data_IF_161300314759
#
_entry.id   IF_161300314759
#
_cell.length_a   1.000
_cell.length_b   1.000
_cell.length_c   1.000
_cell.angle_alpha   90.00
_cell.angle_beta   90.00
_cell.angle_gamma   90.00
#
_symmetry.space_group_name_H-M   'P 1'
#
loop_
_entity.id
_entity.type
_entity.pdbx_description
1 polymer ?
#
# COMPACT_ATOMS: atom_id res chain seq x y z
N UNK A 1 17.30 -23.47 22.72
CA UNK A 1 17.81 -23.27 21.67
C UNK A 1 17.29 -23.22 20.54
N UNK A 2 17.07 -21.97 19.97
CA UNK A 2 16.33 -21.30 18.82
C UNK A 2 16.41 -21.76 17.66
N UNK A 3 16.61 -23.15 16.99
CA UNK A 3 17.25 -23.43 15.56
C UNK A 3 16.02 -22.82 14.47
N UNK A 4 16.53 -21.43 14.51
CA UNK A 4 15.91 -20.72 13.56
C UNK A 4 15.80 -20.88 12.19
N UNK A 5 14.64 -20.98 11.44
CA UNK A 5 14.62 -21.76 10.33
C UNK A 5 15.82 -21.64 9.12
N UNK A 6 16.35 -22.03 8.43
CA UNK A 6 17.30 -21.39 7.48
C UNK A 6 16.53 -21.14 6.28
N UNK A 7 16.76 -19.27 6.32
CA UNK A 7 16.21 -18.85 5.52
C UNK A 7 15.84 -19.46 3.61
N UNK A 8 15.11 -19.60 2.91
CA UNK A 8 15.20 -20.28 2.17
C UNK A 8 16.45 -19.35 0.73
N UNK A 9 16.82 -20.10 0.38
CA UNK A 9 18.10 -19.58 -1.18
C UNK A 9 17.58 -19.86 -1.93
N UNK A 10 17.85 -18.69 -2.16
CA UNK A 10 17.19 -18.37 -3.89
C UNK A 10 17.57 -19.11 -4.68
N UNK A 11 16.80 -19.77 -5.66
CA UNK A 11 17.16 -20.61 -6.69
C UNK A 11 16.70 -20.43 -8.16
N UNK A 12 16.89 -20.80 -8.95
CA UNK A 12 16.89 -20.68 -10.65
C UNK A 12 15.56 -21.60 -10.68
N UNK A 13 14.52 -20.72 -11.26
CA UNK A 13 13.08 -21.13 -11.40
C UNK A 13 12.19 -21.14 -10.33
N UNK A 14 12.69 -20.51 -9.27
CA UNK A 14 11.79 -20.06 -7.90
C UNK A 14 10.79 -18.74 -8.22
N UNK A 15 9.44 -19.27 -7.94
CA UNK A 15 8.70 -18.05 -8.20
C UNK A 15 8.22 -17.37 -6.78
N UNK A 16 8.66 -16.35 -6.59
CA UNK A 16 8.22 -15.35 -5.41
C UNK A 16 7.37 -14.37 -5.84
N UNK A 17 6.38 -14.65 -4.92
CA UNK A 17 4.86 -13.73 -5.12
C UNK A 17 5.01 -13.08 -3.51
N UNK A 18 5.04 -11.94 -3.59
CA UNK A 18 4.53 -10.22 -2.64
C UNK A 18 3.70 -10.29 -2.72
N UNK A 19 2.49 -10.62 -1.67
CA UNK A 19 1.45 -9.88 -2.03
C UNK A 19 0.85 -8.68 -0.33
N UNK A 20 0.85 -7.65 -0.73
CA UNK A 20 0.57 -6.55 0.13
C UNK A 20 -1.06 -6.40 0.00
N UNK A 21 -1.96 -6.24 1.05
CA UNK A 21 -3.14 -5.29 1.31
C UNK A 21 -2.88 -4.73 2.09
N UNK A 22 -3.07 -2.81 1.81
CA UNK A 22 -3.46 -1.98 3.03
C UNK A 22 -4.59 -1.38 3.17
N UNK A 23 -5.05 -1.27 3.69
CA UNK A 23 -6.18 -0.19 4.16
C UNK A 23 -6.25 0.88 4.51
N UNK A 24 -6.89 1.92 3.86
CA UNK A 24 -6.88 3.14 4.44
C UNK A 24 -8.41 3.97 4.14
N UNK A 25 -8.51 4.97 5.21
CA UNK A 25 -9.92 5.61 5.11
C UNK A 25 -9.55 7.50 5.12
N UNK A 26 -10.65 7.78 4.09
CA UNK A 26 -10.90 8.21 3.56
C UNK A 26 -11.14 9.53 5.45
N UNK A 27 -10.56 10.28 6.00
CA UNK A 27 -11.09 11.26 6.90
C UNK A 27 -10.96 12.23 6.35
N UNK A 28 -10.78 12.73 5.53
CA UNK A 28 -10.94 14.06 4.85
C UNK A 28 -10.81 14.19 3.26
N UNK A 29 -11.93 13.71 2.58
CA UNK A 29 -11.77 13.78 1.20
C UNK A 29 -11.50 15.11 0.43
N UNK A 30 -11.35 16.31 0.45
CA UNK A 30 -11.25 17.57 -0.09
C UNK A 30 -9.43 17.32 -0.08
N UNK A 31 -9.01 17.09 0.88
CA UNK A 31 -7.49 16.68 1.60
C UNK A 31 -7.13 15.63 0.96
N UNK A 32 -7.71 14.71 0.67
CA UNK A 32 -7.33 13.79 -0.22
C UNK A 32 -6.82 13.91 -1.58
N UNK A 33 -8.13 14.44 -2.05
CA UNK A 33 -7.96 14.83 -3.81
C UNK A 33 -6.99 16.04 -3.80
N UNK A 34 -6.68 16.73 -3.08
CA UNK A 34 -5.84 18.05 -3.31
C UNK A 34 -3.67 17.34 -2.78
N UNK A 35 -4.07 16.20 -2.09
CA UNK A 35 -3.09 15.33 -2.12
C UNK A 35 -2.61 14.70 -3.32
N UNK A 36 -3.63 13.88 -4.08
CA UNK A 36 -3.55 13.25 -5.14
C UNK A 36 -3.10 14.70 -6.78
N UNK A 37 -3.76 15.54 -6.62
CA UNK A 37 -3.62 16.44 -7.38
C UNK A 37 -2.27 16.73 -7.64
N UNK A 38 -1.34 17.24 -6.13
CA UNK A 38 0.02 17.70 -5.86
C UNK A 38 1.06 16.66 -6.34
N UNK A 39 0.64 15.20 -6.25
CA UNK A 39 1.33 14.33 -6.08
C UNK A 39 1.65 13.99 -8.24
N UNK A 40 0.25 14.31 -8.94
CA UNK A 40 -0.19 13.84 -9.69
C UNK A 40 0.87 15.21 -10.95
N UNK A 41 0.88 16.05 -10.37
CA UNK A 41 1.07 17.50 -11.16
C UNK A 41 2.76 17.23 -10.43
N UNK A 42 3.50 16.56 -9.22
CA UNK A 42 4.73 16.81 -9.36
C UNK A 42 5.37 15.89 -10.06
N UNK A 43 4.92 14.89 -10.73
CA UNK A 43 5.40 13.72 -11.81
C UNK A 43 5.20 14.05 -13.22
N UNK A 44 4.01 15.11 -13.04
CA UNK A 44 3.95 15.69 -14.71
C UNK A 44 3.30 16.68 -14.32
N UNK A 45 4.30 17.64 -14.83
CA UNK A 45 3.88 19.43 -14.53
C UNK A 45 3.06 20.07 -15.70
N UNK A 46 2.63 19.29 -16.63
CA UNK A 46 2.06 19.56 -17.69
C UNK A 46 0.83 19.01 -17.65
N UNK A 47 0.63 18.65 -16.97
CA UNK A 47 -1.12 17.90 -16.83
C UNK A 47 -2.23 19.12 -15.93
N UNK A 48 -3.05 18.43 -16.07
CA UNK A 48 -4.70 18.94 -15.52
C UNK A 48 -4.84 18.61 -14.55
N UNK A 49 -4.34 19.33 -13.12
CA UNK A 49 -4.80 18.50 -12.04
C UNK A 49 -6.82 18.20 -11.82
N UNK A 50 -7.20 18.65 -13.48
CA UNK A 50 -8.77 18.02 -13.30
C UNK A 50 -8.36 16.62 -13.88
N UNK A 51 -7.39 16.05 -14.32
CA UNK A 51 -7.07 15.00 -14.54
C UNK A 51 -7.58 13.66 -13.23
N UNK A 52 -8.02 14.55 -11.88
CA UNK A 52 -7.96 13.61 -11.01
C UNK A 52 -9.51 14.07 -10.78
N UNK A 53 -10.28 13.57 -10.93
CA UNK A 53 -11.45 14.05 -11.42
C UNK A 53 -12.05 12.51 -9.83
N UNK A 54 -11.82 12.00 -9.82
CA UNK A 54 -12.16 10.56 -8.92
C UNK A 54 -11.26 9.62 -7.76
N UNK A 55 -12.27 8.67 -7.20
CA UNK A 55 -10.72 7.96 -6.62
C UNK A 55 -9.95 6.99 -6.36
N UNK A 56 -10.57 6.60 -8.02
CA UNK A 56 -9.32 6.07 -8.87
C UNK A 56 -8.18 6.51 -8.97
N UNK A 57 -8.49 8.01 -9.81
CA UNK A 57 -7.87 8.79 -10.18
C UNK A 57 -6.28 9.27 -9.12
N UNK A 58 -7.19 9.55 -7.95
CA UNK A 58 -6.50 10.04 -7.14
C UNK A 58 -5.68 8.58 -6.18
N UNK A 59 -5.99 7.54 -6.16
CA UNK A 59 -5.25 6.48 -5.21
C UNK A 59 -4.34 6.21 -6.62
N UNK A 60 -4.27 6.24 -7.82
CA UNK A 60 -3.33 5.99 -8.83
C UNK A 60 -2.05 7.33 -8.88
N UNK A 61 -2.67 8.06 -8.69
CA UNK A 61 -1.72 9.17 -8.32
C UNK A 61 -1.28 9.15 -7.55
N UNK A 62 -1.30 8.92 -6.12
CA UNK A 62 -0.59 8.43 -4.88
C UNK A 62 0.01 7.44 -4.92
N UNK A 63 -0.34 5.90 -5.22
CA UNK A 63 0.56 5.09 -5.49
C UNK A 63 1.92 5.18 -6.79
N UNK A 64 1.56 5.84 -7.82
CA UNK A 64 2.55 6.37 -8.94
C UNK A 64 3.84 6.92 -8.03
N UNK A 65 3.67 8.17 -7.21
CA UNK A 65 4.50 8.88 -6.42
C UNK A 65 5.13 8.26 -5.25
N UNK A 66 4.16 6.94 -4.61
CA UNK A 66 4.39 7.04 -3.10
C UNK A 66 4.64 5.15 -2.98
N UNK A 67 4.63 4.80 -3.97
CA UNK A 67 4.31 3.32 -3.78
C UNK A 67 3.47 2.54 -3.38
N UNK A 68 2.39 3.70 -1.92
CA UNK A 68 1.33 3.37 -0.87
C UNK A 68 1.05 4.42 -0.39
N UNK A 69 -0.26 3.95 -0.29
CA UNK A 69 -1.22 5.19 0.42
C UNK A 69 -1.13 5.39 1.90
N UNK A 70 -0.48 4.21 2.63
CA UNK A 70 0.29 4.46 3.84
C UNK A 70 1.41 5.04 4.16
N UNK A 71 2.37 6.10 2.92
CA UNK A 71 3.58 6.19 2.99
C UNK A 71 3.84 7.02 4.13
N UNK A 72 5.28 6.82 4.67
CA UNK A 72 5.61 6.89 5.65
C UNK A 72 6.38 8.60 4.91
N UNK A 73 5.92 8.66 3.53
CA UNK A 73 7.05 9.72 3.13
C UNK A 73 6.88 11.21 3.86
N UNK A 74 7.37 12.16 3.75
CA UNK A 74 7.25 12.87 4.76
C UNK A 74 6.15 14.36 4.59
N UNK A 75 6.27 14.01 3.04
CA UNK A 75 5.11 15.13 2.13
C UNK A 75 3.55 14.49 2.65
N UNK A 76 2.89 13.39 2.85
CA UNK A 76 2.12 12.78 3.59
C UNK A 76 1.86 11.62 4.63
N UNK A 77 3.03 11.86 5.12
CA UNK A 77 2.83 11.33 6.70
C UNK A 77 2.54 12.18 7.43
N UNK A 78 1.50 11.48 8.04
CA UNK A 78 1.35 12.12 9.41
C UNK A 78 2.12 12.16 10.65
N UNK A 79 2.49 13.14 11.08
CA UNK A 79 3.50 13.33 12.73
C UNK A 79 3.82 12.01 13.11
N UNK A 80 5.09 11.11 13.34
CA UNK A 80 5.65 9.96 14.27
C UNK A 80 4.59 9.45 14.79
N UNK A 81 3.69 8.68 14.16
CA UNK A 81 2.93 8.18 15.27
C UNK A 81 3.37 6.35 15.19
N UNK A 82 4.16 6.54 16.05
CA UNK A 82 5.10 5.11 16.54
C UNK A 82 4.41 3.66 15.81
N UNK A 83 4.48 3.29 14.95
CA UNK A 83 4.37 1.77 14.03
C UNK A 83 4.52 0.79 15.42
N UNK A 84 3.59 0.90 16.27
CA UNK A 84 3.24 -0.01 17.77
C UNK A 84 3.93 -1.30 16.64
N UNK A 85 5.00 -1.96 16.73
CA UNK A 85 5.55 -3.43 16.38
C UNK A 85 4.51 -4.41 17.36
N UNK A 86 3.75 -5.03 16.60
CA UNK A 86 3.29 -6.06 17.79
C UNK A 86 3.95 -7.36 16.99
N UNK A 87 4.44 -8.03 17.66
CA UNK A 87 5.00 -9.31 17.75
C UNK A 87 4.24 -9.47 16.44
N UNK A 88 4.38 -10.21 15.55
CA UNK A 88 3.84 -10.94 14.88
C UNK A 88 3.17 -9.80 13.18
N UNK A 89 3.11 -8.85 13.45
CA UNK A 89 2.82 -8.14 11.78
C UNK A 89 3.08 -6.50 12.14
N UNK A 90 3.49 -5.83 11.62
CA UNK A 90 3.67 -3.95 11.26
C UNK A 90 2.03 -3.64 10.68
N UNK A 91 1.35 -3.00 11.93
CA UNK A 91 -0.18 -2.15 11.32
C UNK A 91 -0.41 -1.27 12.53
N UNK A 92 -1.40 -0.57 12.07
CA UNK A 92 -2.23 0.27 12.96
C UNK A 92 -2.67 -0.70 14.38
N UNK A 93 -3.27 -0.04 15.33
CA UNK A 93 -4.26 -0.99 16.40
C UNK A 93 -5.50 -0.38 15.66
N UNK A 94 -6.62 -1.51 15.80
CA UNK A 94 -7.56 -1.39 14.94
C UNK A 94 -8.46 -0.13 15.45
N UNK A 95 -9.21 1.15 14.82
CA UNK A 95 -9.91 2.23 15.44
C UNK A 95 -9.02 3.26 15.86
N UNK A 96 -7.74 3.45 15.72
CA UNK A 96 -6.96 4.57 15.55
C UNK A 96 -7.21 5.11 14.24
N UNK A 97 -7.56 6.19 14.36
CA UNK A 97 -7.30 6.82 13.23
C UNK A 97 -6.60 8.11 13.55
N UNK A 98 -5.50 9.03 12.20
CA UNK A 98 -4.79 9.96 12.04
C UNK A 98 -6.01 10.93 11.43
N UNK A 99 -6.51 11.86 12.02
CA UNK A 99 -7.22 12.65 11.86
C UNK A 99 -6.14 14.04 10.76
N UNK A 100 -5.40 14.22 11.67
CA UNK A 100 -4.60 15.46 10.69
C UNK A 100 -3.51 15.06 9.78
N UNK A 101 -3.44 13.72 9.02
CA UNK A 101 -2.89 13.41 8.22
C UNK A 101 -2.71 14.53 6.52
N UNK A 102 -1.80 15.08 6.23
CA UNK A 102 -1.48 15.64 5.11
C UNK A 102 -2.29 15.36 3.68
N UNK A 103 -2.58 13.89 3.60
CA UNK A 103 -3.15 13.90 2.73
C UNK A 103 -4.78 13.05 2.67
N UNK A 104 -5.56 13.53 3.81
CA UNK A 104 -6.69 12.85 4.34
C UNK A 104 -6.92 11.61 4.48
N UNK A 105 -5.80 10.44 4.64
CA UNK A 105 -5.89 9.47 4.71
C UNK A 105 -5.39 8.92 6.15
N UNK A 106 -5.93 8.12 6.68
CA UNK A 106 -5.84 7.09 7.88
C UNK A 106 -5.46 5.71 7.30
N UNK A 107 -4.43 5.27 8.18
CA UNK A 107 -3.99 4.09 7.50
C UNK A 107 -5.02 3.24 9.02
N UNK A 108 -5.61 1.96 8.57
CA UNK A 108 -6.36 1.57 9.03
C UNK A 108 -5.93 0.19 8.78
N UNK A 109 -4.68 -0.74 8.20
CA UNK A 109 -4.21 -1.99 8.30
C UNK A 109 -3.16 -2.44 7.36
N UNK A 110 -2.18 -3.45 7.58
CA UNK A 110 -1.31 -3.74 6.59
C UNK A 110 -0.97 -5.21 6.78
N UNK A 111 -1.23 -5.57 5.81
CA UNK A 111 -0.87 -6.93 5.91
C UNK A 111 0.18 -7.31 4.18
N UNK A 112 0.98 -8.21 4.52
CA UNK A 112 1.61 -8.49 3.47
C UNK A 112 2.51 -9.94 3.83
N UNK A 113 2.08 -10.85 2.94
CA UNK A 113 2.73 -12.23 2.19
C UNK A 113 4.08 -12.20 1.79
N UNK A 114 4.76 -13.44 2.26
CA UNK A 114 5.77 -13.82 1.03
C UNK A 114 5.64 -15.24 0.80
N UNK A 115 5.43 -15.52 -0.74
CA UNK A 115 5.05 -16.80 -0.71
C UNK A 115 6.12 -17.44 -1.64
N UNK A 116 6.44 -18.50 -1.21
CA UNK A 116 8.12 -19.23 -2.29
C UNK A 116 7.59 -20.17 -2.70
N UNK A 117 7.93 -20.72 -4.20
CA UNK A 117 7.66 -21.66 -5.11
C UNK A 117 6.09 -21.92 -5.69
N UNK A 118 5.56 -20.59 -5.73
CA UNK A 118 3.89 -20.82 -6.01
C UNK A 118 4.12 -21.69 -7.54
N UNK A 119 3.24 -22.48 -7.16
CA UNK A 119 2.99 -23.16 -8.34
C UNK A 119 2.49 -22.59 -9.47
N UNK A 120 2.22 -21.44 -9.86
CA UNK A 120 1.68 -20.28 -10.98
C UNK A 120 1.88 -19.24 -11.07
N UNK A 121 2.99 -18.36 -11.52
CA UNK A 121 2.85 -16.84 -11.13
C UNK A 121 2.00 -16.07 -12.20
N UNK A 122 2.20 -14.51 -11.25
CA UNK A 122 0.92 -13.96 -11.49
C UNK A 122 0.61 -13.79 -12.98
N UNK A 123 1.61 -13.33 -13.78
CA UNK A 123 0.87 -13.55 -15.17
C UNK A 123 0.23 -14.31 -15.75
N UNK A 124 0.47 -15.73 -15.25
CA UNK A 124 0.12 -16.96 -15.78
C UNK A 124 -2.00 -16.78 -15.19
N UNK A 125 -2.61 -16.41 -14.29
CA UNK A 125 -4.10 -15.96 -14.02
C UNK A 125 -4.53 -15.08 -14.69
N UNK A 126 -3.82 -14.38 -15.75
CA UNK A 126 -4.74 -13.46 -16.63
C UNK A 126 -5.33 -12.42 -15.72
N UNK A 127 -6.43 -12.10 -15.88
CA UNK A 127 -7.19 -11.13 -15.51
C UNK A 127 -7.61 -11.25 -13.75
N UNK A 128 -7.60 -12.24 -13.11
CA UNK A 128 -7.93 -13.22 -11.98
C UNK A 128 -7.32 -13.22 -10.66
N UNK A 129 -7.01 -12.69 -9.83
CA UNK A 129 -6.26 -12.65 -8.69
C UNK A 129 -6.47 -14.35 -8.30
N UNK A 130 -5.04 -15.07 -7.80
CA UNK A 130 -5.05 -16.36 -7.16
C UNK A 130 -6.34 -16.77 -5.72
N UNK A 131 -7.08 -15.60 -5.45
CA UNK A 131 -7.56 -15.44 -4.17
C UNK A 131 -9.18 -14.96 -4.25
N UNK A 132 -9.62 -14.91 -6.00
CA UNK A 132 -11.02 -14.93 -6.17
C UNK A 132 -11.66 -16.63 -6.26
N UNK A 133 -10.71 -17.37 -5.93
CA UNK A 133 -11.01 -19.03 -6.07
C UNK A 133 -11.70 -19.23 -4.78
N UNK A 134 -12.22 -18.46 -3.79
CA UNK A 134 -12.89 -19.30 -3.01
C UNK A 134 -13.69 -18.34 -2.29
N UNK A 135 -15.02 -18.35 -2.16
CA UNK A 135 -16.27 -18.16 -2.00
C UNK A 135 -17.32 -19.44 -2.46
#
# INVERSE_FOLDING_TARGET
MDDGEPGAVPRAGMVISVRSREDVVVVDPERFLAAARRAHLADHPDADPADIADVYDAVHALLDRYGSLGSDHPEVAGGATTRRQMSGGVGWLPGDRVPDRPDGLSPAGTISEINLDVTTPLQDHGCFLPEDQGA
#
